data_IF_797593705646
#
_entry.id   IF_797593705646
#
_cell.length_a   1.000
_cell.length_b   1.000
_cell.length_c   1.000
_cell.angle_alpha   90.00
_cell.angle_beta   90.00
_cell.angle_gamma   90.00
#
_symmetry.space_group_name_H-M   'P 1'
#
loop_
_entity.id
_entity.type
_entity.pdbx_description
1 polymer ?
#
# COMPACT_ATOMS: atom_id res chain seq x y z
N UNK A 1 11.77 2.20 -4.14
CA UNK A 1 10.48 3.32 -4.47
C UNK A 1 10.92 4.21 -3.35
N UNK A 2 11.35 5.85 -4.17
CA UNK A 2 11.53 6.65 -3.55
C UNK A 2 10.10 7.33 -3.34
N UNK A 3 10.47 8.54 -2.31
CA UNK A 3 8.53 9.24 -2.01
C UNK A 3 9.55 10.89 -1.93
N UNK A 4 9.05 11.80 -3.27
CA UNK A 4 9.59 13.23 -3.03
C UNK A 4 8.75 13.74 -1.87
N UNK A 5 9.06 14.55 -1.18
CA UNK A 5 8.30 15.96 -0.81
C UNK A 5 7.23 16.37 -1.67
N UNK A 6 5.94 16.36 -0.94
CA UNK A 6 4.97 17.17 -2.05
C UNK A 6 4.91 18.37 -2.02
N UNK A 7 4.35 19.01 -2.81
CA UNK A 7 4.02 20.53 -2.87
C UNK A 7 3.01 20.53 -2.30
N UNK A 8 3.79 22.11 -1.62
CA UNK A 8 2.39 22.69 -0.03
C UNK A 8 2.73 22.26 0.93
N UNK A 9 1.80 23.41 1.99
CA UNK A 9 2.56 24.04 3.44
C UNK A 9 2.55 22.45 4.09
N UNK A 10 1.85 21.29 4.01
CA UNK A 10 1.96 20.07 4.81
C UNK A 10 2.48 18.79 3.96
N UNK A 11 2.94 19.34 2.70
CA UNK A 11 3.61 18.29 1.28
C UNK A 11 4.46 17.21 2.06
N UNK A 12 5.70 17.95 2.54
CA UNK A 12 6.66 17.15 3.68
C UNK A 12 6.05 16.31 4.23
N UNK A 13 5.21 16.65 5.76
CA UNK A 13 4.63 15.55 6.74
C UNK A 13 3.69 14.41 5.95
N UNK A 14 2.81 14.57 5.23
CA UNK A 14 2.79 13.84 3.81
C UNK A 14 3.16 12.45 3.54
N UNK A 15 3.96 12.92 2.72
CA UNK A 15 5.45 12.29 2.43
C UNK A 15 5.84 11.47 3.39
N UNK A 16 5.94 12.00 4.58
CA UNK A 16 6.62 11.05 5.73
C UNK A 16 5.72 10.17 6.42
N UNK A 17 4.57 10.40 6.32
CA UNK A 17 3.52 9.63 7.01
C UNK A 17 3.11 8.38 5.92
N UNK A 18 3.49 8.87 4.76
CA UNK A 18 3.35 8.21 3.64
C UNK A 18 4.43 6.77 3.51
N UNK A 19 5.44 7.45 3.70
CA UNK A 19 7.15 6.50 3.54
C UNK A 19 6.89 5.75 4.96
N UNK A 20 6.27 6.40 5.71
CA UNK A 20 6.22 5.42 7.79
C UNK A 20 5.46 4.14 7.07
N UNK A 21 4.14 4.62 6.90
CA UNK A 21 3.31 3.40 6.37
C UNK A 21 3.26 2.85 5.48
N UNK A 22 4.14 2.88 4.28
CA UNK A 22 5.12 1.42 3.09
C UNK A 22 6.03 0.75 3.92
N UNK A 23 7.12 1.49 4.46
CA UNK A 23 7.80 0.97 5.16
C UNK A 23 6.85 -0.13 6.44
N UNK A 24 6.23 0.51 7.04
CA UNK A 24 5.47 -0.89 8.22
C UNK A 24 4.75 -2.22 7.41
N UNK A 25 4.20 -1.30 6.36
CA UNK A 25 3.55 -2.66 5.29
C UNK A 25 4.56 -3.34 4.58
N UNK A 26 6.08 -3.51 4.40
CA UNK A 26 7.11 -4.28 3.98
C UNK A 26 6.55 -4.18 2.13
N UNK A 27 5.57 -3.69 1.63
CA UNK A 27 5.00 -3.81 0.60
C UNK A 27 6.07 -2.90 -0.68
N UNK A 28 6.51 -2.21 0.04
CA UNK A 28 7.87 -1.86 -0.73
C UNK A 28 9.23 -1.33 -0.10
N UNK A 29 10.25 -1.54 -0.62
CA UNK A 29 11.85 -0.86 0.11
C UNK A 29 11.72 0.27 -0.40
N UNK A 30 11.36 1.25 0.72
CA UNK A 30 11.60 3.02 0.82
C UNK A 30 13.35 3.07 0.97
N UNK A 31 13.35 4.67 -0.37
CA UNK A 31 14.75 4.69 -0.11
C UNK A 31 14.51 6.51 -0.17
N UNK A 32 15.23 7.18 0.98
CA UNK A 32 15.38 8.28 1.58
C UNK A 32 15.43 9.17 0.26
N UNK A 33 14.57 9.95 -0.01
CA UNK A 33 14.68 11.05 -1.11
C UNK A 33 15.77 12.05 -0.78
N UNK A 34 16.31 12.28 0.21
CA UNK A 34 18.09 12.72 0.47
C UNK A 34 19.14 12.54 -0.63
N UNK A 35 19.14 10.90 -0.87
CA UNK A 35 19.84 10.69 -1.63
C UNK A 35 19.82 10.77 -3.42
N UNK A 36 18.73 11.34 -3.50
CA UNK A 36 18.32 11.85 -4.84
C UNK A 36 18.68 12.85 -5.45
N UNK A 37 18.61 14.06 -4.01
CA UNK A 37 19.05 15.83 -4.64
C UNK A 37 20.31 15.60 -5.40
N UNK A 38 20.14 16.34 -6.54
CA UNK A 38 21.73 17.02 -7.49
C UNK A 38 22.31 18.26 -6.05
N UNK A 39 23.64 18.39 -6.46
CA UNK A 39 24.70 19.33 -5.14
C UNK A 39 23.83 20.06 -5.62
N UNK A 40 23.42 21.01 -7.09
CA UNK A 40 22.92 22.54 -7.07
C UNK A 40 21.54 23.08 -7.05
N UNK A 41 20.62 23.18 -6.17
CA UNK A 41 19.40 22.85 -6.47
C UNK A 41 18.56 23.92 -5.78
N UNK A 42 19.46 25.46 -7.24
CA UNK A 42 18.97 26.61 -6.58
C UNK A 42 18.13 27.72 -7.91
N UNK A 43 17.86 27.00 -8.89
CA UNK A 43 17.25 27.67 -10.46
C UNK A 43 16.21 26.99 -10.96
N UNK A 44 15.58 26.32 -10.51
CA UNK A 44 14.61 25.53 -11.77
C UNK A 44 13.27 24.63 -11.32
N UNK A 45 12.59 25.11 -12.30
CA UNK A 45 10.89 24.51 -12.13
C UNK A 45 10.60 23.05 -11.71
N UNK A 46 9.47 23.03 -11.06
CA UNK A 46 9.06 21.61 -10.96
C UNK A 46 8.71 20.34 -11.41
N UNK A 47 8.62 20.73 -12.80
CA UNK A 47 9.10 20.02 -13.97
C UNK A 47 10.07 19.76 -13.87
N UNK A 48 10.80 20.23 -14.24
CA UNK A 48 12.85 20.03 -14.69
C UNK A 48 13.24 19.51 -13.66
N UNK A 49 12.62 19.55 -12.44
CA UNK A 49 13.24 18.84 -11.14
C UNK A 49 12.92 17.47 -10.83
N UNK A 50 11.98 16.71 -11.92
CA UNK A 50 11.33 15.71 -12.16
C UNK A 50 12.67 14.24 -12.54
N UNK A 51 12.87 15.17 -14.22
CA UNK A 51 13.40 14.19 -14.90
C UNK A 51 15.04 14.70 -13.99
N UNK A 52 15.71 15.06 -13.68
CA UNK A 52 16.67 14.98 -12.58
C UNK A 52 16.79 13.77 -11.47
N UNK A 53 15.57 13.93 -10.77
CA UNK A 53 15.15 13.07 -10.08
C UNK A 53 15.48 11.78 -10.49
N UNK A 54 14.37 11.56 -11.30
CA UNK A 54 14.55 10.41 -12.33
C UNK A 54 15.66 9.86 -12.51
N UNK A 55 16.76 10.91 -13.43
CA UNK A 55 17.98 9.92 -13.41
C UNK A 55 18.84 9.65 -12.51
N UNK A 56 18.65 10.49 -11.05
CA UNK A 56 19.30 10.33 -9.81
C UNK A 56 18.58 8.80 -9.52
N UNK A 57 17.32 8.73 -9.66
CA UNK A 57 17.18 7.35 -8.95
C UNK A 57 17.17 5.89 -10.01
N UNK A 58 17.50 6.46 -11.06
CA UNK A 58 17.48 5.18 -12.30
C UNK A 58 19.29 4.85 -12.24
N UNK A 59 19.90 5.99 -11.51
CA UNK A 59 21.33 5.60 -11.57
C UNK A 59 21.45 4.63 -10.38
N UNK A 60 20.76 4.78 -9.31
CA UNK A 60 20.59 4.22 -8.15
C UNK A 60 19.87 2.40 -7.64
N UNK A 61 19.40 2.42 -9.15
CA UNK A 61 18.69 1.19 -9.14
C UNK A 61 17.43 1.33 -8.65
N UNK A 62 16.42 2.58 -8.04
CA UNK A 62 15.10 3.02 -7.46
C UNK A 62 14.31 2.39 -8.40
N UNK A 63 12.81 1.46 -8.77
CA UNK A 63 12.30 1.52 -9.75
C UNK A 63 10.84 1.95 -10.10
N UNK A 64 10.39 2.80 -8.89
CA UNK A 64 9.50 3.81 -9.10
C UNK A 64 10.10 5.15 -7.84
N UNK A 65 9.04 6.35 -8.44
CA UNK A 65 9.03 7.33 -7.41
C UNK A 65 7.63 7.67 -7.48
N UNK A 66 7.18 8.52 -5.93
CA UNK A 66 5.78 8.58 -5.65
C UNK A 66 6.08 10.38 -5.74
N UNK A 67 5.30 11.52 -6.23
CA UNK A 67 5.72 12.58 -5.74
C UNK A 67 4.47 13.40 -6.02
N UNK A 68 4.15 14.26 -5.28
CA UNK A 68 2.49 14.79 -5.34
C UNK A 68 2.11 16.14 -5.23
N UNK A 69 0.94 17.11 -4.99
CA UNK A 69 0.49 18.16 -5.06
C UNK A 69 -0.30 18.31 -4.07
N UNK A 70 -0.48 19.27 -3.01
CA UNK A 70 -1.65 19.55 -2.29
C UNK A 70 -2.33 20.34 -2.63
N UNK A 71 -3.43 20.16 -3.35
CA UNK A 71 -4.55 21.17 -4.46
C UNK A 71 -5.31 21.86 -3.45
N UNK A 72 -6.14 21.60 -2.17
CA UNK A 72 -6.25 22.55 -0.80
C UNK A 72 -6.12 22.00 -0.01
N UNK A 73 -5.82 22.90 1.53
CA UNK A 73 -5.53 22.40 2.50
C UNK A 73 -6.25 23.74 3.42
N UNK A 74 -7.69 23.60 3.65
CA UNK A 74 -8.55 24.50 4.00
C UNK A 74 -8.50 24.85 5.57
N UNK A 75 -7.76 25.64 6.15
CA UNK A 75 -8.05 25.96 7.54
C UNK A 75 -9.44 26.83 7.74
N UNK A 76 -10.26 26.71 9.12
CA UNK A 76 -11.91 27.49 9.34
C UNK A 76 -11.45 28.49 8.97
N UNK A 77 -12.32 29.20 7.94
CA UNK A 77 -12.45 30.71 7.27
C UNK A 77 -13.41 30.89 8.43
N UNK A 78 -13.59 31.64 9.94
CA UNK A 78 -14.24 32.25 10.69
C UNK A 78 -14.84 33.07 9.53
N UNK A 79 -16.25 32.65 9.59
CA UNK A 79 -17.22 33.49 8.88
C UNK A 79 -18.21 34.46 10.03
N UNK A 80 -17.47 35.74 9.92
CA UNK A 80 -18.56 36.66 10.79
C UNK A 80 -19.21 37.36 10.91
N UNK A 81 -19.77 36.69 9.70
CA UNK A 81 -21.07 37.22 8.82
C UNK A 81 -21.93 36.41 9.39
N UNK A 82 -22.13 34.86 9.40
CA UNK A 82 -22.66 34.00 9.16
C UNK A 82 -23.60 33.15 10.56
N UNK A 83 -22.82 33.98 11.52
CA UNK A 83 -23.47 33.79 13.04
C UNK A 83 -24.93 34.97 13.23
N UNK A 84 -24.73 36.30 12.46
CA UNK A 84 -26.01 37.03 12.49
C UNK A 84 -27.60 36.62 11.87
N UNK A 85 -27.03 35.46 10.90
CA UNK A 85 -28.16 34.74 10.23
C UNK A 85 -28.90 33.45 10.33
N UNK A 86 -28.07 32.52 11.19
CA UNK A 86 -28.63 31.13 11.72
C UNK A 86 -28.61 30.01 10.93
N UNK A 87 -27.57 30.15 9.58
CA UNK A 87 -27.41 29.23 8.90
C UNK A 87 -25.68 28.67 9.41
N UNK A 88 -25.76 27.79 9.86
CA UNK A 88 -24.87 26.65 10.28
C UNK A 88 -24.03 26.54 8.87
N UNK A 89 -22.63 26.84 9.06
CA UNK A 89 -21.89 26.73 7.56
C UNK A 89 -21.26 25.58 8.07
N UNK A 90 -20.87 24.95 6.99
CA UNK A 90 -20.50 23.51 6.92
C UNK A 90 -18.39 23.66 7.73
N UNK A 91 -17.94 24.16 8.18
CA UNK A 91 -16.62 24.19 9.18
C UNK A 91 -15.82 22.81 9.25
N UNK A 92 -15.50 22.04 8.06
CA UNK A 92 -14.83 21.48 7.68
C UNK A 92 -13.33 21.27 6.90
N UNK A 93 -12.56 21.19 7.96
CA UNK A 93 -10.98 20.94 7.66
C UNK A 93 -11.13 19.75 6.18
N UNK A 94 -10.80 20.14 4.88
CA UNK A 94 -10.35 19.21 3.90
C UNK A 94 -8.80 19.67 4.01
N UNK A 95 -8.09 18.35 3.27
CA UNK A 95 -7.33 17.67 2.71
C UNK A 95 -7.65 17.58 1.37
N UNK A 96 -6.60 17.57 -0.13
CA UNK A 96 -6.56 17.41 -0.91
C UNK A 96 -5.31 17.35 -1.95
N UNK A 97 -4.88 16.32 -1.93
CA UNK A 97 -4.10 15.73 -2.85
C UNK A 97 -3.97 14.83 -3.57
N UNK A 98 -3.52 15.41 -4.94
CA UNK A 98 -2.58 14.73 -5.94
C UNK A 98 -1.56 14.16 -6.16
N UNK A 99 -1.54 12.78 -6.33
CA UNK A 99 0.02 12.44 -6.69
C UNK A 99 0.19 11.34 -7.73
N UNK A 100 0.88 11.32 -7.73
CA UNK A 100 1.82 10.41 -9.36
C UNK A 100 2.77 9.65 -8.67
N UNK A 101 2.35 8.32 -9.16
CA UNK A 101 3.68 7.29 -9.49
C UNK A 101 4.09 6.91 -10.58
N UNK A 102 6.01 6.91 -10.71
CA UNK A 102 6.41 7.00 -12.02
C UNK A 102 7.47 6.52 -11.93
N UNK A 103 7.43 5.57 -12.70
CA UNK A 103 8.43 4.33 -13.30
C UNK A 103 9.96 5.32 -13.77
N UNK A 104 10.66 4.67 -13.00
CA UNK A 104 11.96 5.56 -13.69
C UNK A 104 12.72 5.33 -14.75
N UNK A 105 12.86 4.14 -14.84
CA UNK A 105 13.47 3.40 -15.96
C UNK A 105 12.41 3.75 -17.28
N UNK A 106 11.39 4.36 -17.40
CA UNK A 106 10.61 4.80 -18.72
C UNK A 106 10.21 5.77 -18.84
N UNK A 107 9.91 6.57 -17.18
CA UNK A 107 9.59 7.90 -17.16
C UNK A 107 7.78 7.78 -17.51
N UNK A 108 7.12 6.93 -17.40
CA UNK A 108 5.97 6.77 -17.42
C UNK A 108 5.14 6.79 -16.16
N UNK A 109 3.83 7.50 -16.37
CA UNK A 109 3.22 7.08 -15.31
C UNK A 109 2.28 5.87 -14.85
N UNK A 110 2.84 5.48 -13.77
CA UNK A 110 2.09 4.16 -13.41
C UNK A 110 0.79 4.06 -12.99
N UNK A 111 0.56 5.25 -12.24
CA UNK A 111 -0.39 5.11 -11.14
C UNK A 111 -0.47 7.72 -11.14
N UNK A 112 -1.73 8.07 -11.35
CA UNK A 112 -2.50 9.12 -11.05
C UNK A 112 -3.76 9.08 -10.45
N UNK A 113 -3.76 9.91 -9.14
CA UNK A 113 -4.87 9.68 -8.69
C UNK A 113 -4.68 10.85 -7.20
N UNK A 114 -6.10 11.29 -7.02
CA UNK A 114 -6.53 12.08 -6.11
C UNK A 114 -6.97 11.81 -4.62
N UNK A 115 -6.54 12.21 -4.05
CA UNK A 115 -7.47 11.63 -2.02
C UNK A 115 -7.92 13.10 -1.46
N UNK A 116 -8.99 12.69 -0.65
CA UNK A 116 -9.74 13.94 0.01
C UNK A 116 -9.80 13.24 0.89
N UNK A 117 -9.57 14.52 2.13
CA UNK A 117 -9.74 13.75 3.28
C UNK A 117 -10.60 14.42 4.22
N UNK A 118 -11.08 14.44 5.29
CA UNK A 118 -12.63 15.26 5.27
C UNK A 118 -12.45 15.47 6.71
N UNK A 119 -12.22 16.04 7.78
CA UNK A 119 -12.80 16.41 9.67
C UNK A 119 -13.81 17.21 9.94
N UNK A 120 -14.60 17.19 10.42
CA UNK A 120 -15.76 18.49 11.14
C UNK A 120 -14.71 18.69 12.41
N UNK A 121 -15.16 20.15 12.29
CA UNK A 121 -14.40 20.99 13.52
C UNK A 121 -15.35 21.00 14.79
N UNK A 122 -14.84 20.63 15.47
CA UNK A 122 -16.08 20.50 17.04
C UNK A 122 -15.91 22.10 17.40
N UNK A 123 -17.28 22.38 17.35
CA UNK A 123 -17.55 23.63 18.07
C UNK A 123 -17.00 24.32 19.47
N UNK A 124 -16.07 23.37 20.11
CA UNK A 124 -15.25 24.04 21.04
C UNK A 124 -14.15 25.08 21.20
N UNK A 125 -14.49 26.32 21.84
CA UNK A 125 -12.91 26.97 21.91
C UNK A 125 -12.49 26.90 22.85
N UNK A 126 -10.74 26.11 21.94
CA UNK A 126 -9.86 26.33 22.77
C UNK A 126 -8.52 25.89 22.15
N UNK A 127 -7.51 26.64 21.71
CA UNK A 127 -6.31 26.49 21.61
C UNK A 127 -5.68 25.61 20.31
N UNK A 128 -4.64 26.42 19.37
CA UNK A 128 -3.83 26.00 18.59
C UNK A 128 -4.16 23.87 18.50
N UNK A 129 -3.77 23.40 19.88
CA UNK A 129 -3.75 22.62 19.63
C UNK A 129 -4.74 21.51 18.93
N UNK A 130 -6.13 21.67 19.26
CA UNK A 130 -7.20 21.09 18.28
C UNK A 130 -6.25 21.34 16.92
N UNK A 131 -5.91 22.21 16.60
CA UNK A 131 -5.61 22.55 14.47
C UNK A 131 -4.53 21.03 14.24
N UNK A 132 -3.62 21.05 14.86
CA UNK A 132 -2.50 19.85 14.68
C UNK A 132 -2.99 18.85 14.76
N UNK A 133 -3.74 18.70 15.81
CA UNK A 133 -4.72 16.86 15.86
C UNK A 133 -5.37 16.64 15.01
N UNK A 134 -6.47 17.49 14.17
CA UNK A 134 -6.97 17.46 13.15
C UNK A 134 -5.88 17.53 11.90
N UNK A 135 -4.74 18.14 11.73
CA UNK A 135 -4.11 17.83 10.82
C UNK A 135 -3.53 16.69 10.74
N UNK A 136 -3.01 16.39 11.43
CA UNK A 136 -2.81 14.97 12.35
C UNK A 136 -3.72 13.68 11.37
N UNK A 137 -4.65 13.91 11.72
CA UNK A 137 -5.98 12.85 11.81
C UNK A 137 -5.88 12.73 10.14
N UNK A 138 -6.46 14.12 9.66
CA UNK A 138 -6.38 14.43 7.88
C UNK A 138 -5.15 13.97 7.29
N UNK A 139 -3.84 14.00 7.71
CA UNK A 139 -2.65 13.83 7.11
C UNK A 139 -2.83 11.68 7.07
N UNK A 140 -2.96 11.38 7.98
CA UNK A 140 -3.23 10.27 8.65
C UNK A 140 -4.18 9.22 8.04
N UNK A 141 -5.26 9.33 7.66
CA UNK A 141 -6.61 9.26 6.37
C UNK A 141 -5.84 9.29 5.77
N UNK A 142 -5.28 10.51 5.05
CA UNK A 142 -4.86 10.53 3.27
C UNK A 142 -3.83 9.59 3.08
N UNK A 143 -3.03 9.48 3.75
CA UNK A 143 -1.78 8.33 3.94
C UNK A 143 -2.16 7.02 4.26
N UNK A 144 -3.18 6.71 4.55
CA UNK A 144 -3.77 5.34 4.48
C UNK A 144 -4.34 5.35 3.65
N UNK A 145 -5.04 6.10 2.55
CA UNK A 145 -6.05 6.16 1.86
C UNK A 145 -5.07 5.63 0.29
N UNK A 146 -3.76 6.87 0.49
CA UNK A 146 -3.01 6.16 -0.16
C UNK A 146 -2.24 5.12 -0.61
N UNK A 147 -1.75 4.63 0.71
CA UNK A 147 -1.21 3.26 0.60
C UNK A 147 -1.92 1.95 0.61
N UNK A 148 -3.23 2.03 0.42
CA UNK A 148 -3.93 1.40 0.19
C UNK A 148 -4.55 0.76 -0.89
N UNK A 149 -4.40 2.31 -1.35
CA UNK A 149 -4.96 2.47 -3.55
C UNK A 149 -3.22 1.91 -4.08
N UNK A 150 -2.01 2.46 -3.39
CA UNK A 150 -0.88 2.39 -4.48
C UNK A 150 -0.01 0.80 -3.96
N UNK A 151 -0.05 0.51 -2.56
CA UNK A 151 0.38 -0.80 -2.08
C UNK A 151 -0.35 -2.07 -2.87
N UNK A 152 0.73 -2.93 -3.64
CA UNK A 152 0.03 -3.85 -4.59
C UNK A 152 -1.62 -4.20 -3.40
N UNK A 153 -2.51 -4.11 -4.49
CA UNK A 153 -3.49 -4.69 -4.06
C UNK A 153 -3.17 -6.81 -3.84
N UNK A 154 -2.66 -7.31 -2.98
CA UNK A 154 -2.12 -8.77 -2.84
C UNK A 154 -3.34 -9.46 -3.43
N UNK A 155 -3.61 -9.58 -4.84
CA UNK A 155 -4.15 -10.36 -5.81
C UNK A 155 -5.80 -11.01 -4.67
N UNK A 156 -6.73 -9.87 -5.04
CA UNK A 156 -7.91 -9.74 -3.86
C UNK A 156 -7.81 -11.60 -3.29
N UNK A 157 -7.52 -11.48 -2.06
CA UNK A 157 -6.81 -13.17 -1.80
C UNK A 157 -7.81 -13.74 -2.30
N UNK A 158 -8.15 -14.75 -2.80
CA UNK A 158 -9.02 -15.99 -3.06
C UNK A 158 -8.94 -16.18 -1.47
N UNK A 159 -10.52 -16.28 -1.43
CA UNK A 159 -10.94 -16.00 0.46
C UNK A 159 -10.09 -17.01 1.16
N UNK A 160 -9.05 -16.85 2.41
CA UNK A 160 -8.30 -17.72 3.21
C UNK A 160 -8.78 -19.00 3.43
N UNK A 161 -8.15 -19.93 2.94
CA UNK A 161 -8.63 -21.31 3.66
C UNK A 161 -8.83 -21.64 4.89
N UNK A 162 -9.79 -21.77 5.34
CA UNK A 162 -9.87 -22.46 6.37
C UNK A 162 -9.88 -23.47 7.07
N UNK A 163 -9.41 -23.95 7.85
CA UNK A 163 -9.06 -25.61 8.20
C UNK A 163 -10.58 -25.89 9.12
N UNK A 164 -11.07 -27.43 9.71
CA UNK A 164 -12.14 -27.68 10.39
C UNK A 164 -11.18 -27.89 11.68
N UNK A 165 -12.36 -27.15 12.80
CA UNK A 165 -11.72 -26.89 13.79
C UNK A 165 -11.23 -28.51 14.61
N UNK A 166 -11.52 -29.63 14.23
CA UNK A 166 -10.89 -31.22 14.30
C UNK A 166 -9.30 -31.12 13.52
N UNK A 167 -9.11 -29.95 12.82
CA UNK A 167 -7.91 -30.85 12.17
C UNK A 167 -6.20 -30.20 12.98
N UNK A 168 -5.10 -31.07 13.12
CA UNK A 168 -4.28 -30.66 13.92
C UNK A 168 -3.92 -29.43 12.97
N UNK A 169 -3.37 -28.54 13.76
CA UNK A 169 -2.43 -26.72 13.52
C UNK A 169 -3.82 -25.86 12.98
N UNK A 170 -5.21 -26.41 13.28
CA UNK A 170 -6.10 -25.35 13.44
C UNK A 170 -5.54 -24.01 14.47
N UNK A 171 -5.29 -24.12 15.05
CA UNK A 171 -4.87 -22.91 16.11
C UNK A 171 -3.88 -22.10 15.42
N UNK A 172 -3.05 -22.40 14.71
CA UNK A 172 -1.36 -21.58 13.77
C UNK A 172 -2.54 -21.34 12.64
N UNK A 173 -2.89 -22.33 11.69
CA UNK A 173 -3.83 -21.56 10.69
C UNK A 173 -4.87 -20.60 10.95
N UNK A 174 -5.52 -20.53 12.06
CA UNK A 174 -6.46 -19.33 12.38
C UNK A 174 -5.47 -18.41 13.08
N UNK A 175 -4.25 -18.49 13.52
CA UNK A 175 -3.49 -17.07 13.69
C UNK A 175 -2.70 -16.83 12.36
N UNK A 176 -2.32 -17.41 11.56
CA UNK A 176 -2.39 -17.12 10.51
C UNK A 176 -3.27 -16.23 9.22
N UNK A 177 -4.12 -16.83 9.21
CA UNK A 177 -5.59 -15.95 8.81
C UNK A 177 -6.00 -14.48 9.55
N UNK A 178 -5.59 -14.51 11.02
CA UNK A 178 -5.49 -13.55 11.43
C UNK A 178 -4.24 -12.23 10.99
N UNK A 179 -3.22 -12.95 11.16
CA UNK A 179 -2.15 -11.91 10.42
C UNK A 179 -2.28 -11.38 9.32
N UNK A 180 -2.55 -12.45 8.46
CA UNK A 180 -3.05 -12.37 7.13
C UNK A 180 -3.89 -11.10 6.30
N UNK A 181 -5.16 -10.81 7.63
CA UNK A 181 -6.43 -10.08 7.50
C UNK A 181 -5.63 -8.86 8.28
N UNK A 182 -4.59 -8.33 9.02
CA UNK A 182 -3.89 -7.40 9.55
C UNK A 182 -2.86 -7.08 8.69
N UNK A 183 -2.81 -7.52 7.73
CA UNK A 183 -1.81 -7.00 6.65
C UNK A 183 -0.54 -7.72 6.98
N UNK A 184 -0.44 -8.16 7.80
CA UNK A 184 1.29 -9.08 8.43
C UNK A 184 1.30 -10.05 7.78
N UNK A 185 2.06 -10.59 6.55
CA UNK A 185 2.09 -11.69 5.76
C UNK A 185 3.15 -12.05 6.25
N UNK A 186 4.20 -12.05 6.59
CA UNK A 186 5.45 -12.72 7.24
C UNK A 186 4.61 -13.34 8.27
N UNK A 187 4.42 -13.40 9.44
CA UNK A 187 3.68 -14.02 10.52
C UNK A 187 3.10 -14.65 9.91
N UNK A 188 2.20 -14.44 9.11
CA UNK A 188 1.13 -15.49 8.40
C UNK A 188 1.61 -16.68 8.03
N UNK A 189 2.86 -16.29 6.64
CA UNK A 189 3.70 -17.31 6.27
C UNK A 189 4.45 -18.23 7.45
N UNK A 190 4.46 -18.06 8.75
CA UNK A 190 5.72 -18.29 9.22
C UNK A 190 4.54 -19.31 10.79
N UNK A 191 3.01 -18.80 10.39
CA UNK A 191 2.22 -19.22 11.22
C UNK A 191 1.28 -20.88 10.62
N UNK A 192 1.37 -20.45 9.07
CA UNK A 192 1.07 -21.56 8.18
C UNK A 192 2.07 -22.42 8.40
N UNK A 193 3.46 -22.24 8.28
CA UNK A 193 4.20 -23.24 8.54
C UNK A 193 4.36 -23.81 9.41
N UNK A 194 3.88 -23.05 10.63
CA UNK A 194 4.18 -24.40 12.01
C UNK A 194 2.87 -24.71 12.26
N UNK A 195 1.50 -24.61 10.73
CA UNK A 195 0.31 -25.62 10.64
C UNK A 195 0.87 -27.25 10.22
N UNK A 196 2.18 -26.53 9.12
CA UNK A 196 2.18 -27.90 8.06
C UNK A 196 3.12 -28.29 9.23
N UNK A 197 4.39 -27.90 10.01
CA UNK A 197 5.03 -28.71 10.80
C UNK A 197 4.16 -29.69 11.82
N UNK A 198 3.21 -29.29 12.37
CA UNK A 198 2.12 -29.96 12.96
C UNK A 198 1.11 -30.72 12.16
N UNK A 199 1.12 -30.90 10.70
CA UNK A 199 0.16 -31.63 10.64
C UNK A 199 0.66 -31.57 8.87
N UNK A 200 1.45 -32.09 8.31
CA UNK A 200 2.21 -31.82 6.77
C UNK A 200 1.43 -31.98 6.31
N UNK A 201 -0.18 -32.37 5.97
CA UNK A 201 -0.91 -32.76 5.10
C UNK A 201 -2.28 -31.80 5.42
N UNK A 202 -2.25 -30.87 6.11
CA UNK A 202 -3.08 -29.80 6.69
C UNK A 202 -3.07 -28.73 5.47
N UNK A 203 -4.65 -29.22 4.65
CA UNK A 203 -5.05 -28.37 2.99
C UNK A 203 -4.67 -27.24 2.96
N UNK A 204 -5.61 -26.29 3.85
CA UNK A 204 -5.82 -24.77 4.31
C UNK A 204 -4.60 -24.20 4.67
N UNK A 205 -3.52 -25.23 5.13
CA UNK A 205 -2.06 -24.05 5.51
C UNK A 205 -1.51 -24.83 4.22
N UNK A 206 -1.37 -25.58 3.68
CA UNK A 206 -1.06 -25.59 2.42
C UNK A 206 -1.42 -24.76 1.53
N UNK A 207 -2.96 -24.49 1.14
CA UNK A 207 -3.01 -23.34 0.18
C UNK A 207 -3.01 -22.02 0.45
N UNK A 208 -3.22 -21.75 1.47
CA UNK A 208 -2.78 -20.32 2.31
C UNK A 208 -1.48 -20.10 2.01
N UNK A 209 0.02 -20.94 2.27
CA UNK A 209 1.29 -20.97 1.66
C UNK A 209 1.18 -20.66 0.25
N UNK A 210 0.24 -21.76 -0.67
CA UNK A 210 0.43 -21.10 -2.31
C UNK A 210 -0.07 -19.83 -2.87
N UNK A 211 -0.81 -19.36 -1.86
CA UNK A 211 -1.39 -17.74 -2.09
C UNK A 211 -0.04 -16.51 -1.65
N UNK A 212 0.34 -17.38 -0.90
CA UNK A 212 1.23 -16.14 0.09
C UNK A 212 2.40 -16.37 -0.71
N UNK A 213 3.12 -17.67 -1.36
CA UNK A 213 4.12 -17.82 -2.38
C UNK A 213 3.52 -16.82 -3.86
N UNK A 214 2.94 -17.29 -4.39
CA UNK A 214 2.46 -16.16 -5.79
C UNK A 214 2.13 -15.23 -5.28
N UNK A 215 1.76 -14.46 -4.24
CA UNK A 215 1.87 -12.94 -4.16
C UNK A 215 3.06 -12.34 -4.41
N UNK A 216 4.21 -13.17 -3.99
CA UNK A 216 6.01 -13.49 -3.93
C UNK A 216 6.60 -13.14 -5.26
N UNK A 217 5.52 -13.76 -6.38
CA UNK A 217 6.18 -13.99 -7.42
C UNK A 217 7.14 -15.54 -7.81
N UNK A 218 6.66 -16.32 -6.64
CA UNK A 218 7.62 -17.15 -6.51
C UNK A 218 6.64 -18.59 -6.78
N UNK A 219 6.41 -18.62 -8.30
CA UNK A 219 5.09 -19.14 -8.79
C UNK A 219 5.46 -21.17 -9.03
N UNK A 220 6.02 -21.75 -8.91
CA UNK A 220 6.96 -22.90 -8.64
C UNK A 220 6.89 -23.30 -7.54
N UNK A 221 7.05 -22.56 -6.54
CA UNK A 221 6.74 -22.71 -4.78
C UNK A 221 4.81 -22.68 -5.05
N UNK A 222 4.71 -21.96 -5.06
CA UNK A 222 2.91 -22.13 -5.32
C UNK A 222 2.04 -22.85 -5.91
N UNK A 223 2.40 -23.42 -6.78
CA UNK A 223 2.24 -24.77 -7.71
C UNK A 223 1.95 -25.68 -6.71
N UNK A 224 3.50 -25.61 -6.17
CA UNK A 224 4.03 -26.80 -5.65
C UNK A 224 2.75 -27.60 -4.28
N UNK A 225 2.98 -26.28 -3.47
CA UNK A 225 1.65 -25.86 -2.27
C UNK A 225 0.53 -25.67 -2.67
N UNK A 226 0.44 -25.84 -3.80
CA UNK A 226 -1.55 -25.79 -4.15
C UNK A 226 -1.46 -26.98 -4.36
N UNK A 227 -0.61 -28.23 -4.97
CA UNK A 227 -1.19 -29.11 -5.37
C UNK A 227 -1.01 -30.60 -4.17
N UNK A 228 -0.12 -30.21 -3.46
CA UNK A 228 -0.07 -30.91 -2.48
C UNK A 228 -1.50 -30.30 -1.16
N UNK A 229 -1.93 -29.25 -1.15
CA UNK A 229 -3.20 -29.36 -0.55
C UNK A 229 -4.08 -30.22 -1.50
N UNK A 230 -4.45 -29.74 -3.05
CA UNK A 230 -5.41 -31.04 -3.87
C UNK A 230 -4.92 -32.13 -3.04
N UNK A 231 -4.06 -32.71 -3.17
CA UNK A 231 -3.49 -34.57 -2.67
C UNK A 231 -3.98 -34.60 -1.50
N UNK A 232 -3.88 -33.33 -0.32
CA UNK A 232 -4.64 -33.43 0.92
C UNK A 232 -6.18 -34.14 1.21
N UNK A 233 -6.51 -33.28 0.28
CA UNK A 233 -8.51 -32.85 0.27
C UNK A 233 -8.51 -32.55 -1.33
N UNK A 234 -9.16 -33.02 -1.89
CA UNK A 234 -10.16 -32.29 -3.12
C UNK A 234 -10.92 -31.35 -3.03
N UNK A 235 -10.63 -29.83 -3.97
CA UNK A 235 -11.58 -28.85 -3.67
C UNK A 235 -11.85 -28.08 -4.74
N UNK A 236 -12.89 -27.95 -5.39
CA UNK A 236 -13.11 -26.94 -6.40
C UNK A 236 -12.46 -25.64 -6.33
N UNK A 237 -12.10 -25.31 -5.15
CA UNK A 237 -12.11 -23.75 -4.89
C UNK A 237 -10.76 -24.03 -5.03
N UNK A 238 -9.79 -24.90 -4.86
CA UNK A 238 -8.49 -24.92 -4.48
C UNK A 238 -7.95 -25.62 -6.23
N UNK A 239 -8.41 -25.72 -7.10
CA UNK A 239 -8.51 -26.52 -8.24
C UNK A 239 -8.34 -25.28 -9.42
N UNK A 240 -9.32 -24.09 -8.58
CA UNK A 240 -9.38 -22.57 -9.21
C UNK A 240 -8.23 -21.69 -9.09
N UNK A 241 -7.48 -21.80 -7.97
CA UNK A 241 -7.07 -21.34 -7.07
C UNK A 241 -5.70 -21.97 -7.86
N UNK A 242 -5.26 -22.60 -7.68
CA UNK A 242 -4.29 -23.85 -8.55
C UNK A 242 -3.85 -23.24 -10.30
N UNK A 243 -5.05 -22.64 -10.78
CA UNK A 243 -5.59 -22.28 -12.34
C UNK A 243 -5.25 -20.76 -11.98
N UNK A 244 -5.65 -20.57 -11.62
CA UNK A 244 -5.38 -18.66 -11.13
C UNK A 244 -3.56 -18.51 -10.90
N UNK A 245 -3.27 -19.21 -10.28
CA UNK A 245 -1.77 -19.32 -10.04
C UNK A 245 -0.92 -19.12 -10.98
N UNK A 246 -1.17 -20.30 -12.30
CA UNK A 246 -0.49 -20.70 -13.17
C UNK A 246 -0.94 -19.68 -14.17
N UNK A 247 -2.23 -19.25 -14.55
CA UNK A 247 -2.37 -17.77 -15.24
C UNK A 247 -1.71 -16.65 -14.66
N UNK A 248 -1.98 -16.51 -13.83
CA UNK A 248 -0.73 -15.34 -12.73
C UNK A 248 0.78 -15.23 -13.48
N UNK A 249 0.87 -16.63 -13.43
CA UNK A 249 2.35 -17.15 -13.90
C UNK A 249 3.12 -16.68 -15.20
N UNK A 250 1.75 -17.25 -16.42
CA UNK A 250 2.08 -17.10 -17.53
C UNK A 250 1.91 -15.89 -18.30
N UNK A 251 1.25 -14.85 -17.35
CA UNK A 251 1.33 -13.22 -17.74
C UNK A 251 2.19 -12.60 -16.76
N UNK A 252 2.96 -13.19 -15.66
CA UNK A 252 4.32 -12.62 -15.42
C UNK A 252 5.42 -12.44 -16.61
N UNK A 253 5.45 -14.19 -16.80
CA UNK A 253 6.51 -14.66 -17.57
C UNK A 253 6.41 -14.09 -19.10
N UNK A 254 4.93 -13.73 -19.45
CA UNK A 254 4.80 -12.60 -20.44
C UNK A 254 5.68 -11.35 -20.88
N UNK A 255 5.23 -10.66 -19.66
CA UNK A 255 5.44 -9.52 -19.12
C UNK A 255 7.35 -9.38 -18.93
N UNK A 256 7.72 -10.43 -18.66
CA UNK A 256 9.08 -10.66 -18.49
C UNK A 256 10.36 -10.51 -19.67
N UNK A 257 9.12 -10.99 -20.99
CA UNK A 257 9.48 -11.58 -22.13
C UNK A 257 9.35 -10.06 -23.11
N UNK A 258 8.54 -9.36 -22.93
CA UNK A 258 7.81 -8.09 -23.65
C UNK A 258 8.86 -6.91 -22.99
N UNK A 259 9.51 -6.96 -21.90
CA UNK A 259 10.46 -5.89 -21.39
C UNK A 259 12.19 -6.04 -21.76
N UNK A 260 12.26 -7.31 -22.18
CA UNK A 260 13.63 -7.42 -23.15
C UNK A 260 13.91 -7.43 -24.41
N UNK A 261 13.05 -6.74 -24.91
CA UNK A 261 13.55 -6.21 -26.88
C UNK A 261 14.99 -5.93 -27.03
#
# INVERSE_FOLDING_TARGET
>A
MAILPFEGELGDRVAEEVASQFTSTGAYSIVEPGILSPADASTYTASDRLDEVLAAARQRDIDAVLTGEIIESTAPKRSSLLHRAGLKGDDRRTLIVEYCLVDTRTGETLSKNTVRSLEPVADSSADATSSAEVEDSLIAQCSHEMVSRLSPKRCAVQALAKCMWSDRGVISVNKGNRCAASGNWSDAVDSWKAAVEANPHNDAALFNLALAAASQHEYDKAEQYAMRALRARHSDDYERGLENIRKQRAEFEERRTVSHP
#
